data_IF_719002184408
#
_entry.id   IF_719002184408
#
_cell.length_a   1.000
_cell.length_b   1.000
_cell.length_c   1.000
_cell.angle_alpha   90.00
_cell.angle_beta   90.00
_cell.angle_gamma   90.00
#
_symmetry.space_group_name_H-M   'P 1'
#
loop_
_entity.id
_entity.type
_entity.pdbx_description
1 polymer ?
#
# COMPACT_ATOMS: atom_id res chain seq x y z
N UNK A 1 15.74 -0.07 10.14
CA UNK A 1 15.24 -1.19 10.79
C UNK A 1 15.63 -2.55 10.27
N UNK A 2 15.15 -2.59 9.05
CA UNK A 2 14.92 -3.95 8.17
C UNK A 2 16.57 -4.54 7.60
N UNK A 3 17.08 -3.65 7.42
CA UNK A 3 18.43 -3.89 7.26
C UNK A 3 19.46 -4.31 8.24
N UNK A 4 19.17 -3.81 9.46
CA UNK A 4 19.89 -4.35 10.61
C UNK A 4 19.54 -6.28 10.56
N UNK A 5 18.43 -6.66 10.46
CA UNK A 5 18.43 -8.26 10.21
C UNK A 5 19.39 -9.36 9.59
N UNK A 6 19.81 -8.51 8.60
CA UNK A 6 20.50 -9.37 7.78
C UNK A 6 19.90 -9.34 6.51
N UNK A 7 18.76 -9.03 6.33
CA UNK A 7 17.98 -9.49 5.02
C UNK A 7 18.63 -8.82 4.28
N UNK A 8 18.48 -9.03 2.63
CA UNK A 8 18.44 -7.99 1.35
C UNK A 8 17.20 -7.20 1.41
N UNK A 9 17.36 -5.82 1.62
CA UNK A 9 16.50 -4.70 1.77
C UNK A 9 16.51 -3.59 -0.07
N UNK A 10 15.20 -3.64 -0.29
CA UNK A 10 15.38 -3.13 -1.36
C UNK A 10 14.05 -1.94 -0.96
N UNK A 11 14.07 -0.45 -1.03
CA UNK A 11 13.28 0.48 -1.17
C UNK A 11 13.09 1.51 -1.71
N UNK A 12 11.56 1.74 -2.35
CA UNK A 12 11.28 2.66 -3.43
C UNK A 12 9.54 2.21 -3.74
N UNK A 13 9.34 2.62 -4.89
CA UNK A 13 8.19 2.35 -5.07
C UNK A 13 7.53 3.61 -5.73
N UNK A 14 6.70 4.73 -5.43
CA UNK A 14 5.73 5.83 -6.24
C UNK A 14 7.34 7.26 -5.48
N UNK A 15 7.92 6.99 -4.34
CA UNK A 15 8.83 7.47 -4.12
C UNK A 15 10.21 6.77 -4.26
N UNK A 16 11.83 7.56 -5.08
CA UNK A 16 12.69 6.94 -4.85
C UNK A 16 12.77 6.01 -6.14
N UNK A 17 13.38 4.67 -6.33
CA UNK A 17 13.44 4.10 -7.39
C UNK A 17 11.99 3.46 -7.42
N UNK A 18 11.78 3.38 -8.74
CA UNK A 18 10.34 2.76 -9.27
C UNK A 18 10.65 1.38 -9.35
N UNK A 19 9.29 0.91 -8.81
CA UNK A 19 9.01 -0.65 -7.68
C UNK A 19 9.92 -1.88 -9.47
N UNK A 20 9.45 -0.89 -10.29
CA UNK A 20 9.50 -1.85 -11.89
C UNK A 20 11.13 -2.38 -11.83
N UNK A 21 11.82 -0.77 -11.30
CA UNK A 21 13.26 -0.57 -11.42
C UNK A 21 14.13 -1.75 -10.52
N UNK A 22 13.07 -1.60 -9.43
CA UNK A 22 13.72 -2.59 -8.24
C UNK A 22 13.87 -4.18 -8.69
N UNK A 23 12.82 -4.38 -8.88
CA UNK A 23 12.53 -6.14 -9.92
C UNK A 23 13.42 -5.97 -10.71
N UNK A 24 13.79 -4.96 -11.58
CA UNK A 24 15.03 -5.59 -12.68
C UNK A 24 16.35 -6.08 -12.22
N UNK A 25 16.75 -6.03 -11.06
CA UNK A 25 17.88 -6.53 -10.53
C UNK A 25 17.44 -7.49 -9.98
N UNK A 26 18.88 -8.24 -8.63
CA UNK A 26 18.92 -9.47 -8.32
C UNK A 26 17.61 -9.33 -7.32
N UNK A 27 17.15 -10.39 -7.16
CA UNK A 27 15.82 -10.54 -6.13
C UNK A 27 16.17 -9.99 -4.59
N UNK A 28 15.64 -9.45 -3.86
CA UNK A 28 15.30 -9.01 -2.28
C UNK A 28 14.75 -9.82 -1.60
N UNK A 29 15.62 -10.15 -0.71
CA UNK A 29 14.35 -10.77 0.50
C UNK A 29 13.06 -10.19 1.09
N UNK A 30 13.57 -8.89 1.01
CA UNK A 30 12.20 -7.87 1.07
C UNK A 30 12.12 -6.58 0.36
N UNK A 31 10.91 -6.22 -0.10
CA UNK A 31 10.67 -5.05 -0.85
C UNK A 31 9.96 -3.94 0.23
N UNK A 32 10.36 -3.29 0.07
CA UNK A 32 9.27 -1.76 0.68
C UNK A 32 9.27 -0.93 -0.17
N UNK A 33 7.63 -0.86 -0.31
CA UNK A 33 7.49 0.00 -1.60
C UNK A 33 6.50 0.99 -0.51
N UNK A 34 6.47 2.28 -1.37
CA UNK A 34 5.70 3.34 -1.06
C UNK A 34 4.84 3.07 -2.53
N UNK A 35 3.38 3.28 -2.15
CA UNK A 35 2.27 2.87 -3.37
C UNK A 35 1.41 4.16 -3.17
N UNK A 36 1.12 5.19 -4.32
CA UNK A 36 0.11 5.79 -4.45
C UNK A 36 -1.06 4.81 -4.84
N UNK A 37 -2.16 6.01 -4.36
CA UNK A 37 -4.01 4.90 -5.02
C UNK A 37 -3.79 5.19 -6.04
N UNK A 38 -3.19 6.04 -7.13
CA UNK A 38 -3.13 5.33 -8.80
C UNK A 38 -2.39 4.36 -8.83
N UNK A 39 -1.76 3.97 -8.40
CA UNK A 39 -0.75 2.72 -8.29
C UNK A 39 -1.66 1.74 -8.08
N UNK A 40 -2.52 1.59 -6.88
CA UNK A 40 -3.35 0.21 -6.57
C UNK A 40 -4.35 0.03 -7.60
N UNK A 41 -4.80 1.22 -8.49
CA UNK A 41 -5.88 1.30 -9.23
C UNK A 41 -5.51 0.22 -10.65
N UNK A 42 -4.33 0.74 -11.21
CA UNK A 42 -3.37 -0.10 -12.33
C UNK A 42 -2.77 -1.15 -11.73
N UNK A 43 -2.59 -1.73 -10.66
CA UNK A 43 -1.80 -3.47 -10.72
C UNK A 43 -3.25 -3.98 -9.98
N UNK A 44 -4.02 -4.56 -10.42
CA UNK A 44 -5.13 -5.18 -10.22
C UNK A 44 -4.81 -6.57 -9.41
N UNK A 45 -3.41 -6.89 -9.48
CA UNK A 45 -2.79 -8.39 -9.01
C UNK A 45 -1.84 -8.16 -7.76
N UNK A 46 -1.87 -6.74 -7.12
CA UNK A 46 -1.16 -6.50 -6.11
C UNK A 46 -1.60 -7.11 -5.19
N UNK A 47 -0.35 -8.03 -4.53
CA UNK A 47 -0.75 -8.89 -2.75
C UNK A 47 0.49 -8.27 -1.97
N UNK A 48 0.30 -7.35 -1.39
CA UNK A 48 1.72 -7.33 -0.28
C UNK A 48 1.65 -8.34 0.83
N UNK A 49 2.33 -8.95 1.79
CA UNK A 49 2.16 -9.91 2.33
C UNK A 49 2.52 -9.13 3.85
N UNK A 50 2.56 -7.68 4.02
CA UNK A 50 2.71 -6.74 4.45
C UNK A 50 1.77 -5.09 4.36
N UNK A 51 0.88 -4.88 4.39
CA UNK A 51 0.34 -3.94 4.07
C UNK A 51 -0.01 -2.53 5.03
N UNK A 52 0.45 -1.13 5.03
CA UNK A 52 0.61 -0.45 6.04
C UNK A 52 -0.48 0.84 5.16
N UNK A 53 -1.26 1.31 5.93
CA UNK A 53 -2.32 2.59 5.60
C UNK A 53 -2.25 3.10 6.54
N UNK A 54 -1.64 4.59 6.50
CA UNK A 54 -1.14 5.58 7.81
C UNK A 54 -2.18 6.40 8.42
N UNK A 55 -2.83 6.49 7.24
CA UNK A 55 -4.50 7.53 7.31
C UNK A 55 -5.01 7.81 5.80
N UNK A 56 -6.26 8.07 5.93
CA UNK A 56 -6.93 8.68 4.86
C UNK A 56 -7.05 10.04 5.48
N UNK A 57 -7.03 10.80 4.38
CA UNK A 57 -7.35 12.58 4.56
C UNK A 57 -7.38 12.75 2.63
N UNK A 58 -8.59 14.15 2.89
CA UNK A 58 -8.81 14.72 1.71
C UNK A 58 -7.77 15.19 0.68
N UNK A 59 -8.05 14.00 -0.31
CA UNK A 59 -6.69 14.50 -1.45
C UNK A 59 -6.76 13.91 -2.44
N UNK A 60 -6.47 14.22 -3.71
CA UNK A 60 -6.80 14.10 -5.07
C UNK A 60 -8.21 14.48 -5.35
N UNK A 61 -9.28 14.66 -5.02
CA UNK A 61 -10.57 15.00 -5.18
C UNK A 61 -10.82 15.19 -6.63
N UNK A 62 -10.01 15.84 -7.41
CA UNK A 62 -10.52 16.60 -8.44
C UNK A 62 -9.92 15.41 -9.58
N UNK A 63 -9.74 13.84 -8.69
CA UNK A 63 -9.53 13.21 -10.07
C UNK A 63 -10.56 12.18 -9.11
N UNK A 64 -11.12 11.77 -8.11
CA UNK A 64 -11.53 10.86 -7.36
C UNK A 64 -13.09 11.49 -7.41
N UNK A 65 -13.52 12.35 -7.07
CA UNK A 65 -14.67 13.19 -7.36
C UNK A 65 -15.25 13.55 -5.82
N UNK A 66 -14.91 12.00 -4.57
CA UNK A 66 -15.48 11.97 -3.75
C UNK A 66 -14.25 11.58 -2.82
N UNK A 67 -14.73 11.41 -1.39
CA UNK A 67 -13.13 11.17 -0.56
C UNK A 67 -13.61 9.44 -0.63
N UNK A 68 -14.78 8.78 -0.37
CA UNK A 68 -15.31 7.50 -0.69
C UNK A 68 -14.62 6.69 -1.63
N UNK A 69 -14.97 7.31 -2.96
CA UNK A 69 -13.59 6.62 -4.09
C UNK A 69 -12.31 6.90 -3.93
N UNK A 70 -11.86 7.85 -3.28
CA UNK A 70 -10.39 7.73 -3.11
C UNK A 70 -10.20 6.50 -2.18
N UNK A 71 -11.01 6.77 -0.99
CA UNK A 71 -10.25 5.37 0.39
C UNK A 71 -10.71 4.35 -0.66
N UNK A 72 -11.49 3.71 -1.33
CA UNK A 72 -11.60 2.43 -2.09
C UNK A 72 -10.63 2.20 -2.74
N UNK A 73 -10.20 3.42 -3.95
CA UNK A 73 -8.80 3.15 -3.97
C UNK A 73 -7.65 2.61 -3.80
N UNK A 74 -7.54 3.56 -2.46
CA UNK A 74 -6.46 2.95 -0.96
C UNK A 74 -6.32 1.72 -0.43
N UNK A 75 -7.75 1.57 -0.51
CA UNK A 75 -8.05 -0.33 0.02
C UNK A 75 -8.08 -0.90 -0.87
N UNK A 76 -8.06 -0.99 -1.98
CA UNK A 76 -6.63 -2.07 -3.00
C UNK A 76 -5.94 -2.50 -2.33
N UNK A 77 -5.06 -2.06 -1.69
CA UNK A 77 -4.36 -2.49 -1.33
C UNK A 77 -4.26 -3.90 -0.18
N UNK A 78 -5.32 -4.13 0.11
CA UNK A 78 -5.93 -5.23 1.17
C UNK A 78 -6.68 -6.47 -0.40
N UNK A 79 -7.07 -5.82 -1.43
CA UNK A 79 -8.02 -6.95 -1.95
C UNK A 79 -7.66 -8.31 -2.62
N UNK A 80 -5.93 -8.30 -2.32
CA UNK A 80 -5.57 -9.60 -2.49
C UNK A 80 -5.26 -10.35 -1.45
N UNK A 81 -5.18 -10.25 -0.42
CA UNK A 81 -4.99 -10.41 1.33
C UNK A 81 -5.39 -11.34 1.82
N UNK A 82 -4.85 -12.29 2.19
CA UNK A 82 -4.79 -13.42 2.80
C UNK A 82 -5.46 -13.71 4.50
N UNK A 83 -5.67 -15.28 5.27
CA UNK A 83 -5.77 -15.15 6.48
C UNK A 83 -4.01 -14.27 6.98
N UNK A 84 -3.20 -15.11 5.75
CA UNK A 84 -1.43 -15.40 6.55
C UNK A 84 -1.00 -13.76 6.40
N UNK A 85 -1.27 -13.10 5.19
CA UNK A 85 -1.15 -11.80 5.42
C UNK A 85 -1.30 -10.60 6.45
N UNK A 86 -0.69 -9.49 6.34
CA UNK A 86 -1.02 -8.73 7.51
C UNK A 86 -1.47 -7.29 7.05
N UNK A 87 -1.97 -6.20 7.47
CA UNK A 87 -3.23 -5.38 7.48
C UNK A 87 -2.78 -4.24 8.96
N UNK A 88 -1.63 -3.33 8.73
CA UNK A 88 -1.89 -2.44 9.61
C UNK A 88 -1.81 -1.00 9.20
N UNK A 89 -2.56 -0.59 9.88
CA UNK A 89 -3.30 0.39 9.72
C UNK A 89 -3.26 1.98 11.20
N UNK A 90 -3.81 2.90 11.26
CA UNK A 90 -3.98 3.51 12.86
C UNK A 90 -5.22 3.48 12.89
N UNK A 91 -4.74 3.46 13.72
CA UNK A 91 -6.31 2.63 14.44
C UNK A 91 -7.50 3.68 15.00
N UNK A 92 -6.82 5.01 15.04
CA UNK A 92 -7.63 6.22 15.35
C UNK A 92 -7.86 6.99 14.16
N UNK A 93 -7.86 6.72 12.70
CA UNK A 93 -8.11 7.28 11.77
C UNK A 93 -9.55 6.72 11.59
N UNK A 94 -10.59 7.78 11.88
CA UNK A 94 -12.18 7.35 11.68
C UNK A 94 -12.25 7.03 10.40
N UNK A 95 -12.09 7.35 9.16
CA UNK A 95 -12.39 6.72 7.74
C UNK A 95 -11.80 5.85 7.63
N UNK A 96 -10.47 5.21 7.80
CA UNK A 96 -10.15 3.66 7.93
C UNK A 96 -10.84 2.54 8.43
N UNK A 97 -11.02 3.08 9.72
CA UNK A 97 -11.91 2.57 10.70
C UNK A 97 -13.19 2.26 10.36
N UNK A 98 -14.19 3.27 9.57
CA UNK A 98 -15.15 3.12 9.31
C UNK A 98 -15.60 2.24 7.76
N UNK A 99 -14.48 2.34 7.02
CA UNK A 99 -13.92 1.51 5.79
C UNK A 99 -14.14 -0.07 5.88
N UNK A 100 -13.12 -0.47 7.31
CA UNK A 100 -12.90 -1.43 7.74
C UNK A 100 -14.40 -2.31 7.80
N UNK A 101 -14.92 -2.07 8.40
CA UNK A 101 -16.46 -2.80 8.77
C UNK A 101 -17.47 -2.48 7.13
N UNK A 102 -17.16 -2.21 6.10
CA UNK A 102 -17.54 -2.27 4.76
C UNK A 102 -16.91 -3.79 3.95
N UNK A 103 -15.71 -3.99 4.12
CA UNK A 103 -14.74 -5.38 3.55
C UNK A 103 -15.16 -5.98 3.94
#
# INVERSE_FOLDING_TARGET
MLTKSGANVRVGGNIGTGAGRLLLGEPADIYVLEVSSYQLEDCPTFKPNVAVLTNITPDHLDRYGTLANYTDAKFQITAHQTPEDAFLYYAEDPITVAELGRV
#
